data_IF_142944556640
#
_entry.id   IF_142944556640
#
_cell.length_a   1.000
_cell.length_b   1.000
_cell.length_c   1.000
_cell.angle_alpha   90.00
_cell.angle_beta   90.00
_cell.angle_gamma   90.00
#
_symmetry.space_group_name_H-M   'P 1'
#
loop_
_entity.id
_entity.type
_entity.pdbx_description
1 polymer ?
#
# COMPACT_ATOMS: atom_id res chain seq x y z
N UNK A 1 3.71 7.76 -20.04
CA UNK A 1 2.50 8.22 -19.46
C UNK A 1 2.42 9.73 -18.58
N UNK A 2 1.17 10.44 -18.77
CA UNK A 2 1.14 11.27 -18.15
C UNK A 2 1.24 11.52 -16.90
N UNK A 3 1.54 12.67 -16.22
CA UNK A 3 1.98 12.78 -14.56
C UNK A 3 0.66 13.17 -14.27
N UNK A 4 -0.87 13.22 -14.57
CA UNK A 4 -1.76 13.09 -14.38
C UNK A 4 -2.56 12.03 -14.08
N UNK A 5 -2.01 10.51 -15.07
CA UNK A 5 -1.93 9.56 -14.77
C UNK A 5 -1.37 8.97 -13.86
N UNK A 6 -0.09 9.14 -14.14
CA UNK A 6 0.62 8.79 -12.63
C UNK A 6 0.14 9.45 -11.25
N UNK A 7 -0.62 10.14 -11.12
CA UNK A 7 -1.42 11.05 -9.82
C UNK A 7 -2.30 10.16 -9.49
N UNK A 8 -3.10 9.76 -10.30
CA UNK A 8 -4.38 8.76 -10.34
C UNK A 8 -3.83 7.81 -9.76
N UNK A 9 -3.24 6.93 -10.44
CA UNK A 9 -3.05 5.95 -10.49
C UNK A 9 -2.61 5.29 -8.96
N UNK A 10 -1.76 6.70 -8.73
CA UNK A 10 -1.46 6.52 -7.16
C UNK A 10 -2.58 6.69 -6.16
N UNK A 11 -3.02 7.78 -6.16
CA UNK A 11 -4.54 7.82 -5.54
C UNK A 11 -5.18 6.37 -5.56
N UNK A 12 -5.35 5.97 -6.51
CA UNK A 12 -6.39 4.90 -6.39
C UNK A 12 -5.49 3.84 -5.75
N UNK A 13 -4.60 3.33 -5.96
CA UNK A 13 -3.77 1.89 -4.88
C UNK A 13 -3.56 2.75 -4.20
N UNK A 14 -3.33 3.94 -3.63
CA UNK A 14 -3.34 4.02 -2.12
C UNK A 14 -4.77 3.87 -1.38
N UNK A 15 -5.97 4.33 -1.85
CA UNK A 15 -7.26 3.86 -2.04
C UNK A 15 -7.78 2.55 -1.37
N UNK A 16 -7.40 1.97 -2.17
CA UNK A 16 -7.19 0.39 -2.25
C UNK A 16 -6.63 -0.05 -1.32
N UNK A 17 -5.18 0.65 -0.91
CA UNK A 17 -4.28 0.07 -0.22
C UNK A 17 -4.94 -0.10 1.51
N UNK A 18 -5.60 1.07 1.54
CA UNK A 18 -5.92 2.04 2.77
C UNK A 18 -7.32 0.61 3.25
N UNK A 19 -7.68 0.46 2.01
CA UNK A 19 -9.25 -0.56 2.33
C UNK A 19 -9.02 -1.85 2.89
N UNK A 20 -7.93 -2.45 2.26
CA UNK A 20 -7.24 -3.69 2.83
C UNK A 20 -7.01 -4.03 4.25
N UNK A 21 -5.94 -2.52 4.32
CA UNK A 21 -5.50 -2.43 5.86
C UNK A 21 -6.82 -2.12 6.77
N UNK A 22 -7.98 -1.47 6.57
CA UNK A 22 -8.93 -1.27 7.34
C UNK A 22 -9.74 -2.57 7.47
N UNK A 23 -9.74 -2.84 6.80
CA UNK A 23 -10.74 -4.34 6.58
C UNK A 23 -9.72 -5.66 7.47
N UNK A 24 -8.48 -5.39 7.08
CA UNK A 24 -7.80 -6.08 8.57
C UNK A 24 -8.12 -6.12 9.87
N UNK A 25 -8.02 -4.49 9.71
CA UNK A 25 -8.04 -3.67 11.25
C UNK A 25 -9.21 -3.99 12.06
N UNK A 26 -10.77 -4.28 11.11
CA UNK A 26 -11.61 -3.95 11.45
C UNK A 26 -11.99 -5.30 11.92
N UNK A 27 -11.73 -6.50 11.40
CA UNK A 27 -12.03 -7.88 11.69
C UNK A 27 -10.61 -8.64 12.71
N UNK A 28 -10.22 -7.64 12.83
CA UNK A 28 -8.97 -7.90 14.02
C UNK A 28 -9.85 -7.20 15.47
N UNK A 29 -10.48 -6.13 15.35
CA UNK A 29 -11.31 -5.29 16.29
C UNK A 29 -12.28 -6.59 16.80
N UNK A 30 -13.27 -6.74 16.23
CA UNK A 30 -14.05 -7.91 16.15
C UNK A 30 -13.60 -9.38 16.39
N UNK A 31 -12.12 -9.54 16.09
CA UNK A 31 -11.95 -10.87 16.79
C UNK A 31 -10.83 -10.74 18.55
N UNK A 32 -11.07 -9.21 18.26
CA UNK A 32 -10.52 -8.75 19.90
C UNK A 32 -8.82 -9.69 19.65
N UNK A 33 -8.38 -8.63 18.91
CA UNK A 33 -6.84 -8.95 18.35
C UNK A 33 -6.35 -7.83 18.64
N UNK A 34 -5.04 -8.44 19.43
CA UNK A 34 -4.14 -6.98 19.91
C UNK A 34 -3.86 -5.80 19.02
N UNK A 35 -3.66 -5.12 19.00
CA UNK A 35 -3.13 -4.17 17.63
C UNK A 35 -1.98 -4.82 17.17
N UNK A 36 -0.74 -4.70 17.82
CA UNK A 36 0.42 -5.64 17.44
C UNK A 36 0.39 -6.66 16.56
N UNK A 37 -0.53 -7.39 16.49
CA UNK A 37 -0.96 -8.84 15.65
C UNK A 37 -1.69 -8.23 14.85
N UNK A 38 -2.16 -7.80 14.85
CA UNK A 38 -3.14 -6.63 13.85
C UNK A 38 -2.14 -5.87 12.79
N UNK A 39 -1.10 -5.58 13.44
CA UNK A 39 -0.06 -4.88 12.07
C UNK A 39 0.63 -5.76 11.83
N UNK A 40 1.11 -6.87 12.12
CA UNK A 40 2.04 -8.08 11.87
C UNK A 40 1.31 -8.76 10.59
N UNK A 41 -0.20 -8.79 10.51
CA UNK A 41 -1.00 -9.68 9.71
C UNK A 41 -0.88 -8.77 8.55
N UNK A 42 -1.02 -7.45 8.98
CA UNK A 42 -0.62 -6.15 7.85
C UNK A 42 1.01 -6.62 6.85
N UNK A 43 1.35 -6.35 8.09
CA UNK A 43 2.92 -6.42 7.50
C UNK A 43 3.13 -7.59 6.39
N UNK A 44 2.71 -8.94 6.77
CA UNK A 44 3.11 -10.16 5.94
C UNK A 44 1.92 -10.29 5.10
N UNK A 45 0.75 -9.26 4.43
CA UNK A 45 0.22 -9.63 3.87
C UNK A 45 0.44 -9.34 2.54
N UNK A 46 0.71 -10.40 1.52
CA UNK A 46 1.58 -10.22 0.20
C UNK A 46 0.78 -9.11 -0.65
N UNK A 47 -0.20 -9.08 -1.32
CA UNK A 47 -1.39 -7.96 -1.55
C UNK A 47 -0.99 -6.75 -1.29
N UNK A 48 -1.07 -6.17 0.53
CA UNK A 48 -0.22 -5.09 0.45
C UNK A 48 1.22 -4.95 0.15
N UNK A 49 1.66 -6.11 0.67
CA UNK A 49 2.78 -5.19 0.14
C UNK A 49 3.25 -4.95 -1.28
N UNK A 50 2.67 -5.90 -2.07
CA UNK A 50 2.46 -5.25 -4.03
C UNK A 50 2.41 -4.05 -3.90
N UNK A 51 1.64 -3.75 -3.40
CA UNK A 51 0.80 -2.18 -3.41
C UNK A 51 1.67 -1.22 -3.07
N UNK A 52 2.39 -1.78 -1.95
CA UNK A 52 3.57 -0.67 -1.44
C UNK A 52 4.82 -0.73 -2.57
N UNK A 53 5.35 -1.68 -3.39
CA UNK A 53 6.30 -2.08 -4.04
C UNK A 53 5.82 -0.81 -5.08
N UNK A 54 4.72 -0.99 -5.63
CA UNK A 54 4.30 -0.38 -6.85
C UNK A 54 4.13 1.07 -6.75
N UNK A 55 3.46 1.29 -5.40
CA UNK A 55 3.43 3.05 -4.89
C UNK A 55 4.71 3.73 -5.22
N UNK A 56 5.93 2.96 -4.28
CA UNK A 56 7.06 3.38 -4.55
C UNK A 56 7.50 3.35 -5.48
N UNK A 57 7.26 2.64 -6.48
CA UNK A 57 7.51 2.53 -8.09
C UNK A 57 7.33 3.81 -9.13
N UNK A 58 5.91 4.20 -8.54
CA UNK A 58 5.01 5.49 -9.18
C UNK A 58 6.24 6.62 -8.63
N UNK A 59 6.03 6.72 -7.27
CA UNK A 59 7.16 7.68 -6.60
C UNK A 59 8.55 7.94 -6.76
N UNK A 60 8.95 7.02 -7.57
CA UNK A 60 10.16 7.28 -7.83
C UNK A 60 10.25 7.70 -9.06
N UNK A 61 10.97 8.78 -9.82
CA UNK A 61 11.31 9.13 -11.13
C UNK A 61 12.02 7.97 -11.84
N UNK A 62 12.17 8.11 -13.06
CA UNK A 62 13.04 7.23 -14.16
C UNK A 62 14.16 8.28 -13.73
N UNK A 63 14.12 9.42 -13.53
CA UNK A 63 15.40 10.30 -13.50
C UNK A 63 16.74 9.70 -12.08
N UNK A 64 15.85 9.86 -10.97
CA UNK A 64 16.17 9.07 -9.68
C UNK A 64 17.23 8.32 -10.04
N UNK A 65 17.14 6.86 -10.99
CA UNK A 65 17.82 5.89 -11.34
C UNK A 65 19.11 5.81 -11.85
N UNK A 66 19.00 7.22 -12.69
CA UNK A 66 19.79 7.28 -13.45
C UNK A 66 21.16 7.69 -13.39
N UNK A 67 21.51 7.52 -12.37
CA UNK A 67 22.54 7.80 -11.47
C UNK A 67 23.36 6.80 -11.74
N UNK A 68 22.89 5.71 -11.73
CA UNK A 68 23.33 4.28 -12.56
C UNK A 68 24.26 4.73 -13.49
#
# INVERSE_FOLDING_TARGET
MDKKDILLSKKLISSYKERLENEIINRSNKLRIPKKLSQEIIDKNSEINELKIILKSLETPPSSRVEG
#
